data_IF_820490658640
#
_entry.id   IF_820490658640
#
_cell.length_a   1.000
_cell.length_b   1.000
_cell.length_c   1.000
_cell.angle_alpha   90.00
_cell.angle_beta   90.00
_cell.angle_gamma   90.00
#
_symmetry.space_group_name_H-M   'P 1'
#
loop_
_entity.id
_entity.type
_entity.pdbx_description
1 polymer ?
#
# COMPACT_ATOMS: atom_id res chain seq x y z
N UNK A 1 -8.71 1.01 37.65
CA UNK A 1 -8.02 1.88 37.09
C UNK A 1 -8.68 1.46 35.68
N UNK A 2 -9.17 2.16 35.09
CA UNK A 2 -9.72 2.49 33.41
C UNK A 2 -8.95 3.27 32.79
N UNK A 3 -8.08 2.93 31.90
CA UNK A 3 -7.85 3.67 30.71
C UNK A 3 -8.69 3.06 29.77
N UNK A 4 -9.13 4.72 29.10
CA UNK A 4 -10.13 4.98 28.08
C UNK A 4 -9.96 3.88 26.48
N UNK A 5 -11.00 2.72 26.31
CA UNK A 5 -10.65 2.30 25.05
C UNK A 5 -10.95 3.17 24.04
N UNK A 6 -9.66 3.03 22.83
CA UNK A 6 -9.89 3.07 21.63
C UNK A 6 -10.63 2.01 20.54
N UNK A 7 -11.33 1.85 20.14
CA UNK A 7 -11.71 0.64 19.43
C UNK A 7 -10.55 0.12 18.50
N UNK A 8 -9.50 -1.08 19.31
CA UNK A 8 -9.63 -2.22 18.08
C UNK A 8 -11.13 -2.62 17.46
N UNK A 9 -11.04 -2.32 16.31
CA UNK A 9 -12.14 -3.41 15.49
C UNK A 9 -11.92 -5.26 15.51
N UNK A 10 -12.04 -5.27 16.89
CA UNK A 10 -12.07 -6.72 17.17
C UNK A 10 -13.69 -7.83 16.88
N UNK A 11 -13.54 -7.64 15.35
CA UNK A 11 -15.00 -8.39 15.33
C UNK A 11 -14.77 -9.59 16.02
N UNK A 12 -15.04 -9.82 17.12
CA UNK A 12 -15.50 -10.85 17.93
C UNK A 12 -16.46 -11.82 17.29
N UNK A 13 -16.05 -13.43 16.88
CA UNK A 13 -17.14 -13.97 16.90
C UNK A 13 -17.19 -14.97 17.86
N UNK A 14 -17.83 -14.55 18.84
CA UNK A 14 -18.34 -15.08 20.52
C UNK A 14 -19.43 -16.02 19.83
N UNK A 15 -18.88 -17.52 19.59
CA UNK A 15 -19.90 -18.72 19.88
C UNK A 15 -19.79 -19.00 21.40
N UNK A 16 -20.70 -18.60 22.59
CA UNK A 16 -21.19 -18.93 23.94
C UNK A 16 -21.29 -20.53 23.78
N UNK A 17 -21.27 -21.28 24.85
CA UNK A 17 -20.30 -20.74 26.59
C UNK A 17 -19.97 -22.48 26.98
N UNK A 18 -19.17 -22.68 27.67
CA UNK A 18 -19.67 -23.44 29.43
C UNK A 18 -18.19 -22.72 29.99
N UNK A 19 -18.20 -22.37 31.10
CA UNK A 19 -17.53 -22.99 32.37
C UNK A 19 -15.38 -22.91 32.23
N UNK A 20 -14.62 -22.04 32.26
CA UNK A 20 -13.19 -22.01 32.62
C UNK A 20 -12.49 -20.29 32.53
N UNK A 21 -12.04 -20.33 33.62
CA UNK A 21 -10.99 -18.75 33.25
C UNK A 21 -9.90 -19.15 32.71
N UNK A 22 -10.01 -19.55 31.33
CA UNK A 22 -8.44 -19.56 30.84
C UNK A 22 -8.94 -18.78 29.76
N UNK A 23 -9.00 -17.16 29.48
CA UNK A 23 -9.20 -16.27 28.52
C UNK A 23 -7.75 -16.53 27.20
N UNK A 24 -7.97 -17.85 26.19
CA UNK A 24 -7.60 -17.82 25.26
C UNK A 24 -8.84 -16.81 23.90
N UNK A 25 -8.37 -15.67 24.29
CA UNK A 25 -8.53 -14.76 23.18
C UNK A 25 -7.91 -15.26 21.98
N UNK A 26 -8.10 -16.27 21.13
CA UNK A 26 -7.93 -16.53 19.81
C UNK A 26 -8.37 -15.27 19.14
N UNK A 27 -7.60 -14.48 19.08
CA UNK A 27 -7.38 -13.17 18.10
C UNK A 27 -6.99 -13.76 16.53
N UNK A 28 -8.25 -14.03 16.09
CA UNK A 28 -8.81 -14.44 14.65
C UNK A 28 -8.17 -13.45 14.20
N UNK A 29 -6.83 -13.16 13.78
CA UNK A 29 -6.67 -11.85 12.80
C UNK A 29 -4.89 -11.61 12.35
N UNK A 30 -4.69 -11.58 11.39
CA UNK A 30 -3.40 -11.13 10.95
C UNK A 30 -2.50 -10.08 11.29
N UNK A 31 -3.80 -9.07 11.62
CA UNK A 31 -3.52 -7.50 12.47
C UNK A 31 -3.28 -8.24 13.75
N UNK A 32 -2.19 -8.69 14.14
CA UNK A 32 -2.44 -9.44 15.89
C UNK A 32 -1.15 -9.28 16.63
N UNK A 33 -0.55 -9.31 17.50
CA UNK A 33 -0.21 -8.85 18.39
C UNK A 33 1.50 -8.53 18.15
N UNK A 34 1.49 -9.23 16.56
CA UNK A 34 3.15 -9.32 16.59
C UNK A 34 3.86 -7.72 16.05
N UNK A 35 2.95 -6.61 16.12
CA UNK A 35 3.88 -5.51 16.35
C UNK A 35 4.42 -5.25 18.06
N UNK A 36 4.73 -6.18 18.63
CA UNK A 36 5.12 -6.23 20.08
C UNK A 36 6.83 -6.08 19.78
N UNK A 37 7.46 -6.21 18.67
CA UNK A 37 8.77 -5.74 18.42
C UNK A 37 9.03 -4.28 18.44
N UNK A 38 10.05 -4.23 18.98
CA UNK A 38 10.05 -2.26 18.67
C UNK A 38 10.46 -1.98 17.56
N UNK A 39 11.19 -2.63 16.14
CA UNK A 39 11.00 -2.33 15.25
C UNK A 39 9.71 -2.19 14.53
N UNK A 40 8.24 -2.58 15.15
CA UNK A 40 7.49 -2.65 14.14
C UNK A 40 6.54 -1.53 14.97
N UNK A 41 7.06 -0.51 15.69
CA UNK A 41 6.33 0.35 16.77
C UNK A 41 5.83 1.57 15.58
N UNK A 42 6.18 1.85 14.18
CA UNK A 42 5.75 2.58 13.51
C UNK A 42 4.69 2.05 12.78
N UNK A 43 4.52 1.09 11.91
CA UNK A 43 3.32 0.14 11.57
C UNK A 43 2.24 0.14 12.80
N UNK A 44 2.09 0.50 14.41
CA UNK A 44 1.15 0.37 15.10
C UNK A 44 0.34 1.71 14.71
N UNK A 45 1.37 2.84 15.11
CA UNK A 45 1.09 4.09 15.14
C UNK A 45 -0.11 4.22 13.98
N UNK A 46 1.31 3.60 12.64
CA UNK A 46 0.58 4.04 11.63
C UNK A 46 -1.57 3.36 11.73
N UNK A 47 -1.36 2.21 11.80
CA UNK A 47 -2.55 1.34 11.59
C UNK A 47 -3.27 1.93 12.81
N UNK A 48 -2.66 2.70 13.69
CA UNK A 48 -3.82 3.39 15.02
C UNK A 48 -4.47 4.37 14.24
N UNK A 49 -3.48 5.43 13.71
CA UNK A 49 -3.81 6.91 12.65
C UNK A 49 -4.52 6.41 11.82
N UNK A 50 -4.69 5.39 11.03
CA UNK A 50 -5.52 4.86 9.96
C UNK A 50 -6.93 4.19 10.06
N UNK A 51 -7.11 3.99 11.30
CA UNK A 51 -8.44 2.97 11.76
C UNK A 51 -9.27 3.75 11.26
N UNK A 52 -9.93 4.72 11.11
CA UNK A 52 -11.19 5.42 11.08
C UNK A 52 -10.79 7.10 10.40
N UNK A 53 -10.12 6.93 9.19
CA UNK A 53 -9.80 8.00 8.43
C UNK A 53 -11.04 8.54 7.68
N UNK A 54 -11.56 9.67 7.59
CA UNK A 54 -12.45 10.26 6.84
C UNK A 54 -12.50 10.14 5.54
N UNK A 55 -12.96 9.91 4.46
CA UNK A 55 -12.13 9.77 3.15
C UNK A 55 -13.47 10.58 2.17
N UNK A 56 -13.11 11.17 0.92
CA UNK A 56 -14.05 11.07 -0.08
C UNK A 56 -13.33 9.77 -1.01
N UNK A 57 -14.14 8.55 -1.57
CA UNK A 57 -13.67 7.66 -2.11
C UNK A 57 -14.60 7.77 -3.22
N UNK A 58 -13.48 7.63 -4.50
CA UNK A 58 -13.87 7.77 -6.21
C UNK A 58 -13.81 6.25 -6.37
N UNK A 59 -15.09 6.23 -6.89
CA UNK A 59 -15.59 4.71 -7.66
C UNK A 59 -15.54 4.98 -9.11
N UNK A 60 -15.02 4.35 -10.02
CA UNK A 60 -14.76 4.35 -11.54
C UNK A 60 -16.04 3.90 -11.68
N UNK A 61 -17.42 5.02 -12.24
CA UNK A 61 -18.62 4.28 -13.19
C UNK A 61 -18.32 3.56 -14.09
N UNK A 62 -18.17 2.06 -13.99
CA UNK A 62 -18.25 1.37 -15.47
C UNK A 62 -19.86 1.93 -15.78
N UNK A 63 -19.45 2.57 -16.83
CA UNK A 63 -20.97 2.96 -17.64
C UNK A 63 -20.73 1.67 -18.28
N UNK A 64 -22.17 0.79 -18.09
CA UNK A 64 -21.93 -0.67 -18.82
C UNK A 64 -22.36 0.22 -20.14
N UNK A 65 -21.31 -0.50 -20.95
CA UNK A 65 -21.54 -0.05 -22.68
C UNK A 65 -22.27 -1.06 -23.10
N UNK A 66 -23.66 -0.90 -22.90
CA UNK A 66 -24.55 -1.84 -23.69
C UNK A 66 -25.27 -1.44 -25.11
N UNK A 67 -23.82 -2.16 -25.46
CA UNK A 67 -23.77 -2.35 -27.01
C UNK A 67 -24.91 -2.96 -27.56
N UNK A 68 -25.83 -2.34 -27.94
CA UNK A 68 -27.38 -2.03 -27.88
C UNK A 68 -27.36 -3.12 -29.55
N UNK A 69 -26.69 -3.96 -29.74
CA UNK A 69 -26.89 -5.05 -31.12
C UNK A 69 -28.07 -6.06 -30.48
N UNK A 70 -29.28 -5.43 -31.12
CA UNK A 70 -30.31 -6.27 -31.31
C UNK A 70 -31.44 -6.47 -30.41
N UNK A 71 -32.87 -5.69 -30.62
CA UNK A 71 -34.34 -5.51 -30.65
C UNK A 71 -34.76 -5.70 -29.32
N UNK A 72 -36.25 -5.56 -29.27
CA UNK A 72 -37.23 -5.32 -29.38
C UNK A 72 -38.05 -4.75 -28.64
N UNK A 73 -39.38 -3.64 -29.84
CA UNK A 73 -40.52 -3.19 -29.54
C UNK A 73 -40.79 -2.79 -28.22
N UNK A 74 -41.23 -1.61 -27.55
CA UNK A 74 -42.18 -1.75 -26.39
C UNK A 74 -41.58 -0.14 -26.32
N UNK A 75 -42.68 0.58 -26.48
CA UNK A 75 -42.33 2.14 -26.15
C UNK A 75 -43.02 2.92 -24.11
N UNK A 76 -42.35 4.03 -24.18
CA UNK A 76 -43.73 5.01 -23.94
C UNK A 76 -42.92 6.49 -24.16
N UNK A 77 -43.46 7.48 -24.66
CA UNK A 77 -43.61 8.96 -24.50
C UNK A 77 -42.64 9.53 -24.04
N UNK A 78 -42.19 10.47 -23.68
CA UNK A 78 -42.35 11.76 -22.77
C UNK A 78 -40.86 12.94 -23.11
N UNK A 79 -41.30 14.15 -23.57
CA UNK A 79 -40.31 15.17 -23.28
C UNK A 79 -40.06 16.13 -24.94
N UNK A 80 -41.44 15.97 -25.85
CA UNK A 80 -40.88 17.22 -26.89
C UNK A 80 -41.03 18.71 -26.09
N UNK A 81 -40.42 19.77 -25.60
CA UNK A 81 -40.50 20.53 -25.78
C UNK A 81 -39.50 21.38 -25.56
N UNK A 82 -39.05 22.63 -26.63
CA UNK A 82 -38.34 23.89 -25.92
C UNK A 82 -37.12 24.20 -26.35
N UNK A 83 -36.23 24.58 -27.34
CA UNK A 83 -35.58 25.52 -27.20
C UNK A 83 -34.48 25.53 -26.46
N UNK A 84 -33.65 25.55 -26.23
CA UNK A 84 -32.39 26.06 -26.11
C UNK A 84 -31.15 25.92 -26.71
N UNK A 85 -30.27 26.82 -26.53
CA UNK A 85 -28.91 26.96 -27.51
C UNK A 85 -28.01 25.93 -27.47
N UNK A 86 -27.42 25.49 -28.33
CA UNK A 86 -26.69 24.72 -29.06
C UNK A 86 -25.05 25.33 -27.83
N UNK A 87 -25.13 24.77 -26.83
CA UNK A 87 -23.68 24.13 -25.99
C UNK A 87 -23.34 23.16 -26.29
N UNK A 88 -21.90 23.39 -27.22
CA UNK A 88 -20.70 22.91 -27.52
C UNK A 88 -20.78 21.58 -26.42
N UNK A 89 -21.43 20.63 -26.59
CA UNK A 89 -21.36 18.66 -25.83
C UNK A 89 -19.40 18.98 -26.16
N UNK A 90 -19.04 19.26 -25.75
CA UNK A 90 -17.31 19.19 -25.71
C UNK A 90 -17.90 17.09 -24.90
N UNK A 91 -17.32 16.36 -25.79
CA UNK A 91 -17.71 15.21 -26.06
C UNK A 91 -16.57 14.51 -25.73
N UNK A 92 -16.09 15.31 -24.35
CA UNK A 92 -14.92 14.31 -23.52
C UNK A 92 -15.16 13.71 -22.80
N UNK A 93 -14.39 12.29 -22.85
CA UNK A 93 -14.39 10.85 -22.35
C UNK A 93 -14.12 11.10 -20.93
N UNK A 94 -14.54 12.18 -20.15
CA UNK A 94 -14.70 11.68 -18.72
C UNK A 94 -15.20 10.86 -18.25
N UNK A 95 -13.85 10.13 -17.79
CA UNK A 95 -14.49 8.38 -17.05
C UNK A 95 -15.31 9.47 -15.31
N UNK A 96 -16.62 9.17 -15.71
CA UNK A 96 -17.19 9.86 -14.38
C UNK A 96 -17.32 9.23 -13.25
N UNK A 97 -16.42 9.59 -12.26
CA UNK A 97 -16.37 9.32 -10.78
C UNK A 97 -17.33 9.49 -9.93
N UNK A 98 -17.92 8.20 -9.57
CA UNK A 98 -18.95 8.10 -8.31
C UNK A 98 -17.99 8.96 -7.06
N UNK A 99 -18.35 9.89 -6.18
CA UNK A 99 -17.54 10.32 -5.29
C UNK A 99 -18.87 9.97 -3.94
N UNK A 100 -18.06 9.75 -3.16
CA UNK A 100 -18.90 8.87 -1.52
C UNK A 100 -17.84 9.31 -0.31
N UNK A 101 -18.61 9.40 0.39
CA UNK A 101 -18.05 9.79 2.02
C UNK A 101 -18.15 8.22 2.37
N UNK A 102 -16.79 7.83 2.31
CA UNK A 102 -16.41 7.15 3.54
C UNK A 102 -15.58 6.97 4.38
N UNK A 103 -15.17 6.01 5.25
CA UNK A 103 -13.76 5.91 6.18
C UNK A 103 -13.05 4.71 5.71
N UNK A 104 -11.64 5.11 5.46
CA UNK A 104 -10.93 4.43 5.54
C UNK A 104 -10.05 3.50 6.74
N UNK A 105 -9.86 2.62 6.59
CA UNK A 105 -9.38 1.91 7.81
C UNK A 105 -8.27 0.67 7.32
N UNK A 106 -7.75 0.41 8.01
CA UNK A 106 -6.61 -1.17 7.53
C UNK A 106 -7.18 -2.40 8.59
N UNK A 107 -7.64 -3.02 7.98
CA UNK A 107 -7.75 -4.40 8.59
C UNK A 107 -7.88 -5.53 8.48
N UNK A 108 -8.06 -7.16 8.63
CA UNK A 108 -8.01 -7.93 8.64
C UNK A 108 -9.01 -8.51 7.26
N UNK A 109 -8.43 -9.11 6.10
CA UNK A 109 -9.78 -9.78 4.84
C UNK A 109 -8.60 -11.31 5.04
N UNK A 110 -10.08 -12.05 4.74
CA UNK A 110 -9.58 -13.20 3.97
C UNK A 110 -7.94 -13.72 3.47
N UNK A 111 -7.68 -12.41 3.01
CA UNK A 111 -6.39 -12.60 2.19
C UNK A 111 -5.02 -11.83 3.09
N UNK A 112 -5.15 -11.77 3.99
CA UNK A 112 -4.44 -11.15 5.44
C UNK A 112 -4.73 -9.75 5.34
N UNK A 113 -4.22 -8.79 6.33
CA UNK A 113 -4.18 -7.36 6.07
C UNK A 113 -4.31 -6.57 4.98
N UNK A 114 -5.61 -6.02 5.20
CA UNK A 114 -5.61 -4.93 3.86
C UNK A 114 -6.27 -3.45 3.91
N UNK A 115 -6.23 -2.70 2.99
CA UNK A 115 -6.79 -1.22 3.40
C UNK A 115 -8.20 -1.41 3.22
N UNK A 116 -8.98 -1.00 3.95
CA UNK A 116 -10.49 -1.08 3.75
C UNK A 116 -11.25 0.35 3.49
N UNK A 117 -11.81 0.45 2.51
CA UNK A 117 -12.72 1.74 2.19
C UNK A 117 -14.46 1.30 2.87
N UNK A 118 -15.03 1.64 3.53
CA UNK A 118 -16.72 1.73 3.93
C UNK A 118 -17.49 2.54 3.47
N UNK A 119 -18.23 2.14 2.93
CA UNK A 119 -19.54 3.92 2.43
C UNK A 119 -19.89 3.97 4.20
N UNK A 120 -20.09 5.39 3.81
CA UNK A 120 -20.56 5.87 5.44
C UNK A 120 -22.13 5.80 5.41
N UNK A 121 -22.84 4.91 6.23
CA UNK A 121 -23.99 4.05 6.52
C UNK A 121 -25.11 5.09 6.40
N UNK A 122 -25.25 6.95 6.32
CA UNK A 122 -25.86 7.96 6.48
C UNK A 122 -25.70 9.01 5.31
N UNK A 123 -25.83 8.36 4.14
CA UNK A 123 -26.20 9.41 3.19
C UNK A 123 -27.45 9.36 3.01
N UNK A 124 -28.15 10.28 3.07
CA UNK A 124 -29.38 10.98 2.20
C UNK A 124 -29.90 10.68 1.23
N UNK A 125 -29.52 9.72 0.28
CA UNK A 125 -29.40 9.05 -1.11
C UNK A 125 -30.91 9.37 -1.36
N UNK A 126 -32.05 9.70 -2.27
CA UNK A 126 -33.27 9.92 -2.35
C UNK A 126 -33.25 7.80 -3.07
N UNK A 127 -34.74 7.58 -2.62
CA UNK A 127 -34.88 6.41 -2.80
C UNK A 127 -35.01 5.55 -3.87
N UNK A 128 -34.44 6.39 -5.08
CA UNK A 128 -34.49 6.28 -6.50
C UNK A 128 -33.05 5.95 -6.74
N UNK A 129 -31.71 6.21 -5.62
CA UNK A 129 -30.34 5.95 -5.99
C UNK A 129 -30.13 4.54 -5.04
N UNK A 130 -30.74 4.35 -4.65
CA UNK A 130 -30.49 2.69 -3.26
C UNK A 130 -30.28 1.85 -4.32
N UNK A 131 -30.39 1.78 -5.27
CA UNK A 131 -30.40 0.30 -6.06
C UNK A 131 -29.04 -0.17 -6.41
N UNK A 132 -27.68 0.12 -6.12
CA UNK A 132 -26.63 -0.26 -5.78
C UNK A 132 -25.81 1.10 -4.81
N UNK A 133 -25.83 0.58 -3.85
CA UNK A 133 -24.66 1.34 -2.95
C UNK A 133 -23.53 0.19 -3.06
N UNK A 134 -22.15 0.76 -3.34
CA UNK A 134 -21.35 -0.12 -3.71
C UNK A 134 -20.57 -0.60 -2.21
N UNK A 135 -20.61 -2.33 -2.41
CA UNK A 135 -20.41 -3.03 -1.44
C UNK A 135 -18.58 -2.44 -0.82
N UNK A 136 -18.39 -2.57 0.58
CA UNK A 136 -16.86 -2.19 0.98
C UNK A 136 -15.66 -2.71 -0.15
N UNK A 137 -14.77 -2.17 -0.06
CA UNK A 137 -13.98 -2.46 -0.76
C UNK A 137 -12.31 -2.55 -0.17
N UNK A 138 -12.61 -3.71 -0.32
CA UNK A 138 -11.10 -4.49 0.42
C UNK A 138 -9.72 -4.68 -0.47
N UNK A 139 -8.70 -3.69 -0.30
CA UNK A 139 -7.44 -4.04 -1.01
C UNK A 139 -6.55 -4.23 -0.02
N UNK A 140 -5.92 -6.03 -0.56
CA UNK A 140 -4.83 -6.75 0.61
C UNK A 140 -3.23 -5.51 0.42
N UNK A 141 -2.90 -5.62 1.50
CA UNK A 141 -1.79 -4.40 1.20
C UNK A 141 -0.64 -5.32 0.60
N UNK A 142 -0.72 -7.07 0.61
CA UNK A 142 0.68 -7.28 -0.33
C UNK A 142 0.34 -7.15 -1.99
N UNK A 143 -0.42 -6.65 -2.43
CA UNK A 143 -0.97 -6.28 -3.71
C UNK A 143 -0.85 -4.74 -4.26
N UNK A 144 -1.01 -4.07 -2.77
CA UNK A 144 -0.39 -2.71 -3.45
C UNK A 144 0.90 -2.27 -3.67
N UNK A 145 1.25 -1.55 -4.50
CA UNK A 145 2.62 -1.39 -5.10
C UNK A 145 2.73 -0.37 -5.12
N UNK A 146 2.42 1.05 -5.63
CA UNK A 146 3.08 2.36 -5.35
C UNK A 146 1.85 3.20 -4.96
N UNK A 147 2.22 4.13 -4.09
CA UNK A 147 1.10 5.17 -3.45
C UNK A 147 1.35 6.60 -3.86
N UNK A 148 0.55 7.39 -4.85
CA UNK A 148 1.41 7.96 -5.12
C UNK A 148 -0.20 9.38 -4.81
N UNK A 149 0.23 10.65 -4.24
CA UNK A 149 -0.28 11.85 -5.05
C UNK A 149 -0.32 12.59 -6.38
N UNK A 150 -1.50 13.10 -6.35
CA UNK A 150 -1.84 13.40 -7.78
C UNK A 150 -2.43 14.39 -7.86
N UNK A 151 -1.96 16.00 -8.12
CA UNK A 151 -2.40 17.18 -8.38
C UNK A 151 -3.07 17.52 -9.44
N UNK A 152 -4.66 16.94 -9.42
CA UNK A 152 -5.45 17.79 -10.63
C UNK A 152 -5.57 19.03 -11.05
N UNK A 153 -4.74 19.67 -9.61
CA UNK A 153 -4.60 21.31 -10.34
C UNK A 153 -3.84 21.52 -11.45
N UNK A 154 -2.98 20.27 -12.43
CA UNK A 154 -2.86 20.66 -13.53
C UNK A 154 -3.69 20.89 -14.81
N UNK A 155 -4.61 20.65 -14.76
CA UNK A 155 -6.03 20.63 -16.19
C UNK A 155 -6.99 22.08 -15.56
N UNK A 156 -6.31 22.60 -14.52
CA UNK A 156 -6.89 24.70 -14.81
C UNK A 156 -8.62 24.37 -14.27
N UNK A 157 -8.99 23.67 -14.24
CA UNK A 157 -10.41 23.74 -12.95
C UNK A 157 -10.35 23.45 -11.85
N UNK A 158 -10.79 24.91 -11.29
CA UNK A 158 -10.34 25.17 -10.17
C UNK A 158 -10.66 24.32 -9.04
N UNK A 159 -10.36 23.79 -8.62
CA UNK A 159 -10.46 22.56 -7.14
C UNK A 159 -9.45 21.97 -6.76
N UNK A 160 -8.20 22.27 -6.24
CA UNK A 160 -7.21 21.72 -6.30
C UNK A 160 -7.47 20.59 -4.87
N UNK A 161 -8.30 19.29 -5.44
CA UNK A 161 -8.29 18.34 -4.59
C UNK A 161 -7.25 17.71 -5.00
N UNK A 162 -6.21 17.86 -3.63
CA UNK A 162 -5.50 16.70 -3.58
C UNK A 162 -5.72 15.52 -3.36
N UNK A 163 -5.49 14.34 -4.40
CA UNK A 163 -5.59 13.07 -4.39
C UNK A 163 -4.82 12.00 -3.84
N UNK A 164 -5.33 11.17 -3.50
CA UNK A 164 -4.15 10.25 -3.25
C UNK A 164 -4.56 8.61 -3.93
N UNK A 165 -4.03 8.32 -4.54
CA UNK A 165 -4.18 7.00 -5.66
C UNK A 165 -3.07 5.87 -5.17
N UNK A 166 -3.78 4.68 -4.86
CA UNK A 166 -2.90 3.57 -4.68
C UNK A 166 -2.97 2.47 -6.06
N UNK A 167 -1.55 2.08 -6.70
CA UNK A 167 -2.00 1.40 -7.78
C UNK A 167 -1.16 -0.46 -7.44
N UNK A 168 -2.00 -1.26 -8.23
CA UNK A 168 -1.18 -2.31 -7.73
C UNK A 168 0.02 -2.45 -8.25
N UNK A 169 0.96 -3.38 -7.76
CA UNK A 169 2.06 -3.81 -7.38
C UNK A 169 3.18 -4.10 -8.32
N UNK A 170 2.15 -4.87 -9.88
CA UNK A 170 3.06 -5.28 -11.27
C UNK A 170 2.17 -4.55 -12.26
N UNK A 171 1.74 -3.23 -11.83
CA UNK A 171 1.15 -2.37 -12.74
C UNK A 171 0.94 -1.21 -12.41
N UNK A 172 0.33 -0.13 -13.58
CA UNK A 172 -0.09 1.06 -13.30
C UNK A 172 -1.76 1.57 -13.28
N UNK A 173 -2.34 0.27 -13.12
CA UNK A 173 -3.78 0.05 -12.74
C UNK A 173 -3.94 0.60 -11.45
N UNK A 174 -5.04 1.49 -11.30
CA UNK A 174 -5.43 2.26 -10.13
C UNK A 174 -6.35 1.49 -9.21
N UNK A 175 -5.87 1.04 -8.37
CA UNK A 175 -7.00 -0.05 -7.15
C UNK A 175 -7.67 1.24 -6.85
N UNK A 176 -7.22 2.34 -5.85
CA UNK A 176 -8.03 2.88 -5.06
C UNK A 176 -7.59 3.66 -4.94
N UNK A 177 -9.24 5.48 -5.73
CA UNK A 177 -8.48 7.10 -5.65
C UNK A 177 -9.58 7.16 -4.03
N UNK A 178 -8.92 8.25 -3.20
CA UNK A 178 -9.48 8.80 -2.50
C UNK A 178 -8.74 10.27 -1.87
N UNK A 179 -9.78 11.14 -1.64
CA UNK A 179 -9.76 12.20 -0.70
C UNK A 179 -9.19 12.10 0.39
N UNK A 180 -8.85 12.98 1.21
CA UNK A 180 -8.36 13.02 2.63
C UNK A 180 -9.74 14.03 3.21
N UNK A 181 -10.83 13.84 4.13
CA UNK A 181 -11.24 14.82 4.75
C UNK A 181 -10.60 15.72 6.03
N UNK A 182 -10.53 16.68 6.14
CA UNK A 182 -10.40 17.53 7.02
C UNK A 182 -11.84 17.47 8.01
N UNK A 183 -11.66 16.65 9.77
CA UNK A 183 -12.90 17.35 10.35
C UNK A 183 -13.38 18.62 10.32
N UNK A 184 -12.82 19.38 10.07
CA UNK A 184 -13.35 20.53 9.79
C UNK A 184 -13.95 20.88 8.84
N UNK A 185 -13.78 20.62 7.87
CA UNK A 185 -14.76 20.92 6.44
C UNK A 185 -15.61 20.44 6.16
N UNK A 186 -17.12 21.01 6.60
CA UNK A 186 -17.86 20.96 6.00
C UNK A 186 -18.58 21.00 4.68
N UNK A 187 -17.74 22.00 3.93
CA UNK A 187 -17.30 22.54 2.39
C UNK A 187 -16.72 23.23 1.63
N UNK A 188 -15.47 23.12 2.43
CA UNK A 188 -14.42 24.14 2.15
C UNK A 188 -12.95 22.85 1.50
N UNK A 189 -12.22 23.34 0.46
CA UNK A 189 -11.06 22.77 -0.02
C UNK A 189 -10.06 23.50 0.85
N UNK A 190 -9.47 22.84 1.90
CA UNK A 190 -8.44 23.60 3.06
C UNK A 190 -6.95 23.22 1.86
N UNK A 191 -6.61 24.13 0.73
CA UNK A 191 -5.53 24.00 0.19
C UNK A 191 -4.30 24.99 1.22
N UNK A 192 -4.24 24.95 2.66
CA UNK A 192 -3.67 25.13 3.39
C UNK A 192 -2.50 24.15 3.49
N UNK A 193 -1.03 24.97 3.79
CA UNK A 193 0.38 23.97 4.00
C UNK A 193 -0.28 22.66 4.89
N UNK A 194 -1.05 23.09 6.31
CA UNK A 194 -1.43 22.25 6.72
C UNK A 194 -2.45 20.77 5.93
N UNK A 195 -3.00 20.97 4.74
CA UNK A 195 -3.87 19.90 4.33
C UNK A 195 -2.46 19.15 3.26
N UNK A 196 -1.46 19.77 2.78
CA UNK A 196 -0.59 18.97 2.14
C UNK A 196 0.26 18.48 2.96
N UNK A 197 0.70 18.30 4.32
CA UNK A 197 1.66 17.82 5.54
C UNK A 197 0.59 16.53 5.57
N UNK A 198 -0.48 16.96 5.99
CA UNK A 198 -1.69 15.83 6.35
C UNK A 198 -1.43 14.35 5.69
N UNK A 199 -1.81 14.75 4.32
CA UNK A 199 -1.57 13.72 3.41
C UNK A 199 -0.41 12.89 3.13
N UNK A 200 0.47 13.86 2.83
CA UNK A 200 1.98 13.19 2.78
C UNK A 200 2.49 12.05 4.42
N UNK A 201 1.49 12.66 5.62
CA UNK A 201 1.70 11.83 6.58
C UNK A 201 0.80 10.66 6.23
N UNK A 202 -0.19 10.60 5.55
CA UNK A 202 -1.02 9.45 5.71
C UNK A 202 -0.58 8.31 4.51
N UNK A 203 0.14 9.19 3.32
CA UNK A 203 1.02 8.56 2.27
C UNK A 203 2.20 7.52 3.04
N UNK A 204 3.00 8.25 4.23
CA UNK A 204 4.02 7.94 4.83
C UNK A 204 3.12 6.52 5.71
N UNK A 205 2.30 6.90 6.36
CA UNK A 205 1.84 5.50 7.15
C UNK A 205 1.02 4.91 6.33
N UNK A 206 0.57 5.22 5.25
CA UNK A 206 -0.28 3.80 4.69
C UNK A 206 1.22 2.60 3.58
N UNK A 207 2.48 3.42 3.20
CA UNK A 207 3.92 3.18 2.94
C UNK A 207 4.04 2.06 4.02
N UNK A 208 4.50 2.46 5.32
CA UNK A 208 4.65 1.84 6.33
C UNK A 208 4.17 0.47 7.06
N UNK A 209 2.89 0.63 6.25
CA UNK A 209 1.97 -0.76 6.28
C UNK A 209 2.21 -1.54 5.38
N UNK A 210 2.66 -1.69 4.25
CA UNK A 210 2.72 -2.36 3.42
C UNK A 210 4.45 -2.28 3.33
N UNK A 211 5.29 -1.91 3.99
CA UNK A 211 6.76 -1.99 4.53
C UNK A 211 6.10 -3.19 5.65
N UNK A 212 6.08 -3.37 6.03
CA UNK A 212 5.27 -4.10 7.56
C UNK A 212 4.48 -5.41 6.45
N UNK A 213 3.72 -5.41 6.47
CA UNK A 213 2.97 -6.74 6.08
C UNK A 213 4.39 -6.92 4.75
N UNK A 214 4.73 -6.56 4.17
CA UNK A 214 5.79 -6.98 2.85
C UNK A 214 7.12 -7.63 4.24
N UNK A 215 7.54 -7.54 5.46
CA UNK A 215 8.21 -8.05 6.22
C UNK A 215 8.25 -9.17 6.77
N UNK A 216 6.70 -8.86 7.08
CA UNK A 216 5.68 -9.68 7.51
C UNK A 216 5.80 -11.09 7.21
N UNK A 217 5.69 -11.26 5.79
CA UNK A 217 5.50 -12.33 5.16
C UNK A 217 6.86 -13.07 4.68
N UNK A 218 7.64 -12.26 4.63
CA UNK A 218 9.31 -12.63 4.37
C UNK A 218 10.11 -13.46 5.42
N UNK A 219 9.49 -13.11 6.62
CA UNK A 219 9.61 -13.39 7.98
C UNK A 219 9.04 -15.41 8.48
N UNK A 220 7.93 -15.22 7.54
CA UNK A 220 7.42 -15.96 7.10
C UNK A 220 7.34 -17.41 5.93
N UNK A 221 8.42 -16.81 4.81
CA UNK A 221 8.94 -17.80 3.99
C UNK A 221 8.02 -17.10 3.02
N UNK A 222 6.78 -16.63 2.96
CA UNK A 222 5.71 -16.41 1.92
C UNK A 222 6.11 -15.32 1.07
N UNK A 223 7.35 -15.04 0.77
CA UNK A 223 7.88 -14.07 -0.47
C UNK A 223 7.80 -14.98 -1.58
N UNK A 224 6.44 -14.74 -2.56
CA UNK A 224 6.28 -15.50 -3.78
C UNK A 224 7.61 -15.10 -4.78
N UNK A 225 8.08 -16.19 -5.14
CA UNK A 225 9.22 -15.78 -5.93
C UNK A 225 8.99 -15.35 -7.27
N UNK A 226 7.79 -14.49 -7.18
CA UNK A 226 7.82 -13.97 -8.48
C UNK A 226 8.67 -12.41 -9.09
N UNK A 227 9.52 -12.16 -7.96
CA UNK A 227 10.69 -11.07 -8.47
C UNK A 227 11.63 -11.98 -9.26
N UNK A 228 11.88 -13.45 -9.33
CA UNK A 228 12.59 -14.05 -10.43
C UNK A 228 12.40 -14.15 -11.87
N UNK A 229 12.29 -12.76 -12.53
CA UNK A 229 13.08 -12.56 -13.82
C UNK A 229 13.40 -11.53 -13.87
N UNK A 230 14.77 -11.52 -13.90
CA UNK A 230 14.91 -11.76 -15.44
C UNK A 230 16.86 -11.41 -15.12
N UNK A 231 18.00 -12.17 -14.76
CA UNK A 231 18.95 -12.73 -14.96
C UNK A 231 18.77 -13.80 -16.11
N UNK A 232 19.29 -13.24 -17.46
CA UNK A 232 19.27 -14.25 -18.10
C UNK A 232 20.52 -14.90 -18.67
N UNK A 233 20.44 -16.44 -18.22
CA UNK A 233 21.06 -17.32 -18.63
C UNK A 233 21.16 -17.57 -19.84
N UNK A 234 22.09 -16.81 -20.61
CA UNK A 234 22.30 -17.19 -22.36
C UNK A 234 23.64 -18.42 -22.39
N UNK A 235 22.04 -19.66 -21.86
CA UNK A 235 22.48 -21.02 -22.25
C UNK A 235 21.83 -21.87 -21.90
N UNK A 236 20.96 -21.85 -23.13
CA UNK A 236 19.27 -22.80 -22.92
C UNK A 236 19.77 -24.09 -22.64
N UNK A 237 19.40 -24.60 -21.60
CA UNK A 237 18.28 -25.44 -21.07
C UNK A 237 16.85 -25.64 -20.76
N UNK A 238 15.91 -26.29 -20.96
CA UNK A 238 14.46 -26.26 -20.77
C UNK A 238 14.36 -26.35 -18.77
N UNK A 239 13.06 -25.67 -18.93
CA UNK A 239 12.44 -25.35 -17.55
C UNK A 239 11.62 -26.37 -16.75
N UNK A 240 12.60 -27.29 -15.65
CA UNK A 240 12.20 -28.77 -15.65
C UNK A 240 11.79 -27.71 -13.68
N UNK A 241 11.15 -28.63 -13.24
CA UNK A 241 10.88 -28.29 -10.94
C UNK A 241 12.03 -28.74 -10.44
N UNK A 242 13.63 -29.08 -11.24
CA UNK A 242 14.73 -29.36 -10.37
C UNK A 242 15.06 -27.82 -10.24
N UNK A 243 15.09 -27.11 -11.19
CA UNK A 243 15.23 -25.56 -10.92
C UNK A 243 15.77 -24.74 -9.48
N UNK A 244 14.50 -24.60 -8.56
CA UNK A 244 14.14 -24.46 -7.56
C UNK A 244 14.82 -24.79 -6.42
N UNK A 245 16.05 -25.44 -6.45
CA UNK A 245 16.80 -26.24 -5.47
C UNK A 245 18.22 -25.21 -5.57
N UNK A 246 18.86 -25.38 -6.92
CA UNK A 246 19.82 -24.72 -7.60
C UNK A 246 19.85 -23.17 -7.06
N UNK A 247 18.84 -22.49 -7.23
CA UNK A 247 19.24 -20.82 -6.78
C UNK A 247 19.48 -20.81 -5.62
N UNK A 248 19.09 -21.12 -4.58
CA UNK A 248 18.91 -21.31 -3.26
C UNK A 248 20.42 -21.55 -3.15
N UNK A 249 21.38 -23.05 -3.91
CA UNK A 249 22.54 -23.14 -3.59
C UNK A 249 23.43 -22.05 -4.04
N UNK A 250 23.32 -21.71 -5.23
CA UNK A 250 23.94 -20.43 -6.11
C UNK A 250 24.25 -19.46 -5.01
N UNK A 251 22.81 -18.90 -4.47
CA UNK A 251 23.08 -17.62 -3.85
C UNK A 251 24.02 -17.99 -2.45
N UNK A 252 23.88 -19.00 -1.88
CA UNK A 252 24.77 -19.48 -0.72
C UNK A 252 26.07 -19.71 -1.14
N UNK A 253 26.12 -20.10 -2.38
CA UNK A 253 27.73 -20.41 -2.73
C UNK A 253 28.08 -18.23 -3.38
N UNK A 254 27.79 -17.99 -3.66
CA UNK A 254 27.92 -16.42 -4.17
C UNK A 254 28.05 -15.77 -2.86
N UNK A 255 27.25 -15.65 -1.47
CA UNK A 255 27.97 -15.41 -0.42
C UNK A 255 28.98 -15.59 0.06
N UNK A 256 28.70 -17.41 0.11
CA UNK A 256 30.31 -17.75 0.60
C UNK A 256 31.43 -17.45 0.00
N UNK A 257 31.33 -17.30 -1.43
CA UNK A 257 32.53 -16.72 -2.01
C UNK A 257 32.80 -15.05 -1.78
N UNK A 258 31.93 -14.19 -1.50
CA UNK A 258 32.17 -12.92 -1.28
C UNK A 258 32.66 -12.84 -0.06
N UNK A 259 32.34 -13.94 0.75
CA UNK A 259 32.65 -13.67 2.48
C UNK A 259 34.17 -13.85 2.28
N UNK A 260 34.65 -15.18 1.49
CA UNK A 260 35.66 -15.41 1.99
C UNK A 260 36.62 -14.74 0.86
N UNK A 261 36.52 -14.10 0.01
CA UNK A 261 37.03 -12.77 -0.50
C UNK A 261 37.23 -11.05 0.27
N UNK A 262 36.09 -11.08 1.07
CA UNK A 262 36.65 -10.41 2.39
C UNK A 262 37.62 -10.61 3.35
N UNK A 263 37.67 -12.02 3.54
CA UNK A 263 38.52 -12.17 4.86
C UNK A 263 40.18 -12.58 3.77
N UNK A 264 40.00 -12.45 2.69
CA UNK A 264 41.38 -12.79 2.42
C UNK A 264 41.96 -11.31 1.87
N UNK A 265 41.11 -10.09 1.82
CA UNK A 265 41.55 -8.95 1.58
C UNK A 265 41.76 -8.27 2.77
N UNK A 266 41.23 -9.09 4.39
CA UNK A 266 41.25 -8.49 5.17
C UNK A 266 42.71 -8.62 6.03
N UNK A 267 42.83 -10.25 5.85
CA UNK A 267 44.28 -10.88 5.89
C UNK A 267 45.55 -10.31 4.97
N UNK A 268 45.23 -9.94 3.97
CA UNK A 268 46.30 -9.08 3.06
C UNK A 268 46.36 -7.65 3.79
N UNK A 269 45.33 -6.66 4.02
CA UNK A 269 45.63 -5.71 4.36
C UNK A 269 46.33 -6.26 6.00
N UNK A 270 46.19 -6.84 6.74
CA UNK A 270 46.46 -7.07 8.17
C UNK A 270 48.25 -7.47 7.91
N UNK A 271 48.59 -8.06 6.94
CA UNK A 271 49.75 -8.68 6.51
C UNK A 271 50.68 -7.51 5.90
N UNK A 272 50.27 -6.86 5.16
CA UNK A 272 50.89 -5.55 4.83
C UNK A 272 51.49 -4.81 6.35
N UNK A 273 49.85 -4.87 7.05
CA UNK A 273 49.95 -3.92 7.97
C UNK A 273 51.35 -3.84 9.08
N UNK A 274 51.51 -5.62 9.08
CA UNK A 274 52.10 -6.70 9.98
C UNK A 274 54.42 -6.75 9.07
N UNK A 275 53.86 -6.40 7.99
CA UNK A 275 55.00 -6.16 7.57
C UNK A 275 56.01 -4.81 7.61
N UNK A 276 55.24 -3.83 7.76
CA UNK A 276 55.50 -2.79 7.87
C UNK A 276 55.53 -2.46 9.00
N UNK A 277 54.88 -2.86 10.25
CA UNK A 277 55.43 -2.66 11.71
C UNK A 277 57.00 -3.38 11.76
N UNK A 278 57.00 -4.45 11.43
CA UNK A 278 58.48 -4.88 11.29
C UNK A 278 59.32 -4.45 10.71
N UNK A 279 59.45 -3.91 10.00
CA UNK A 279 60.52 -3.55 8.91
C UNK A 279 60.61 -2.19 9.48
N UNK A 280 59.93 -0.98 9.83
CA UNK A 280 60.17 0.42 10.24
C UNK A 280 59.66 0.53 11.47
N UNK A 281 59.66 0.06 12.76
CA UNK A 281 59.60 0.40 13.63
C UNK A 281 58.18 0.67 14.36
N UNK A 282 57.06 0.44 13.17
CA UNK A 282 55.80 1.28 13.87
C UNK A 282 55.66 2.93 13.29
N UNK A 283 56.41 3.77 13.27
CA UNK A 283 56.43 5.02 12.64
C UNK A 283 55.96 5.64 11.46
N UNK A 284 56.93 4.44 10.09
CA UNK A 284 56.49 4.80 8.82
C UNK A 284 55.12 4.49 8.77
N UNK A 285 54.22 3.78 9.06
CA UNK A 285 52.95 3.18 9.24
C UNK A 285 52.14 3.97 9.45
N UNK A 286 52.29 5.36 10.40
CA UNK A 286 51.53 6.35 11.11
C UNK A 286 51.45 7.34 10.14
N UNK A 287 52.99 7.81 9.70
CA UNK A 287 52.96 8.36 8.69
C UNK A 287 52.32 9.19 7.36
N UNK A 288 52.43 7.58 6.91
CA UNK A 288 51.73 7.03 5.44
C UNK A 288 50.24 7.10 5.93
N UNK A 289 49.89 6.51 6.70
CA UNK A 289 48.02 6.74 7.16
C UNK A 289 47.60 8.06 7.30
N UNK A 290 48.34 9.35 7.66
CA UNK A 290 48.31 10.19 7.95
C UNK A 290 48.30 11.18 6.30
N UNK A 291 49.38 10.32 5.42
CA UNK A 291 49.27 10.95 4.23
C UNK A 291 48.22 11.04 3.31
N UNK A 292 47.94 10.29 3.36
CA UNK A 292 46.92 9.69 2.27
C UNK A 292 44.91 9.75 3.08
N UNK A 293 45.29 10.50 3.52
CA UNK A 293 43.96 11.03 4.23
C UNK A 293 44.12 13.05 4.28
N UNK A 294 45.26 13.76 3.79
CA UNK A 294 45.02 15.00 3.28
C UNK A 294 45.19 15.09 2.07
#
# INVERSE_FOLDING_TARGET
FLVGGRGVCLRAHCSLPMFGPIFRLTIIGTLCPCLEKDEDYVARESCSSLSSLPIRWYIKSHKSSSSSAGAIVGGLVSGLFSGGKASSSNNGNSSSWIKLNATLCIGDSAMGPAIIASPAEKQDLSEDEIGAMPAEKSVPLKRVGNIKHVDESFLGMGGCQSTVVCYWKDSEEEILRFDIMSPDDEGGVSDTEAGVDRREDVIGKLMAMVEWDKNRRSALGELDDEEEEEFENEDGDAPGPKNKVRGKAAKVAHFAKREIEMQKRKREREKKKNSYLKDSGGLKYTALAMANRA
#
